data_IF_143134587526
#
_entry.id   IF_143134587526
#
_cell.length_a   1.000
_cell.length_b   1.000
_cell.length_c   1.000
_cell.angle_alpha   90.00
_cell.angle_beta   90.00
_cell.angle_gamma   90.00
#
_symmetry.space_group_name_H-M   'P 1'
#
loop_
_entity.id
_entity.type
_entity.pdbx_description
1 polymer ?
#
# COMPACT_ATOMS: atom_id res chain seq x y z
N UNK A 1 7.88 21.48 10.55
CA UNK A 1 9.33 21.45 10.45
C UNK A 1 10.58 21.39 10.94
N UNK A 2 11.76 21.01 11.44
CA UNK A 2 12.72 21.61 12.22
C UNK A 2 13.83 20.68 11.85
N UNK A 3 14.71 21.35 11.47
CA UNK A 3 16.00 20.93 10.83
C UNK A 3 17.31 21.04 12.22
N UNK A 4 18.13 20.13 12.52
CA UNK A 4 18.99 19.68 13.38
C UNK A 4 19.90 19.53 12.58
N UNK A 5 21.25 19.65 13.26
CA UNK A 5 22.71 19.33 13.12
C UNK A 5 23.44 19.13 14.27
N UNK A 6 24.46 18.29 14.57
CA UNK A 6 24.86 18.24 15.82
C UNK A 6 23.95 18.98 16.92
N UNK A 7 23.08 18.95 17.41
CA UNK A 7 21.97 19.13 18.31
C UNK A 7 21.56 20.35 18.14
N UNK A 8 22.44 21.38 17.36
CA UNK A 8 21.79 23.10 16.36
C UNK A 8 20.94 22.97 15.89
N UNK A 9 20.20 23.70 16.05
CA UNK A 9 18.89 24.40 14.42
C UNK A 9 19.49 24.89 13.67
N UNK A 10 18.76 24.44 12.27
CA UNK A 10 19.70 24.85 11.25
C UNK A 10 18.51 25.22 10.46
N UNK A 11 18.49 26.70 10.05
CA UNK A 11 17.74 27.62 9.38
C UNK A 11 17.09 27.04 8.25
N UNK A 12 15.86 27.20 7.58
CA UNK A 12 15.50 26.27 6.30
C UNK A 12 14.26 27.67 5.87
N UNK A 13 14.02 27.44 4.99
CA UNK A 13 13.26 28.17 3.88
C UNK A 13 12.22 27.16 3.08
N UNK A 14 11.19 27.07 3.14
CA UNK A 14 10.21 26.75 1.95
C UNK A 14 10.22 27.00 0.28
N UNK A 15 10.27 25.96 -0.26
CA UNK A 15 10.65 26.53 -1.83
C UNK A 15 8.71 27.37 -1.99
N UNK A 16 9.05 28.56 -2.97
CA UNK A 16 7.69 29.59 -3.07
C UNK A 16 6.95 28.71 -4.00
N UNK A 17 7.61 28.41 -4.98
CA UNK A 17 6.51 27.62 -6.46
C UNK A 17 6.99 25.84 -5.56
N UNK A 18 7.72 25.15 -5.45
CA UNK A 18 7.43 23.74 -5.11
C UNK A 18 7.45 23.57 -3.67
N UNK A 19 5.71 24.18 -2.70
CA UNK A 19 5.33 23.78 -1.77
C UNK A 19 6.18 22.52 -0.90
N UNK A 20 6.41 21.54 -1.69
CA UNK A 20 6.87 20.11 -0.84
C UNK A 20 8.37 20.20 -0.57
N UNK A 21 8.86 21.27 -1.55
CA UNK A 21 10.66 21.95 -1.09
C UNK A 21 11.17 22.22 -0.22
N UNK A 22 12.32 21.84 0.66
CA UNK A 22 12.54 23.00 2.15
C UNK A 22 13.95 22.57 1.83
N UNK A 23 14.58 24.19 1.55
CA UNK A 23 15.90 24.77 1.15
C UNK A 23 16.86 24.95 2.97
N UNK A 24 18.16 24.50 3.02
CA UNK A 24 18.86 24.66 4.14
C UNK A 24 20.42 24.62 3.54
N UNK A 25 21.25 24.81 4.59
CA UNK A 25 22.96 24.66 4.70
C UNK A 25 22.85 24.08 5.37
N UNK A 26 23.42 22.47 5.51
CA UNK A 26 24.64 22.30 6.30
C UNK A 26 25.84 22.96 7.13
N UNK A 27 25.65 22.48 8.62
CA UNK A 27 26.88 23.53 9.02
C UNK A 27 27.84 22.73 8.54
N UNK A 28 29.32 23.46 8.24
CA UNK A 28 30.37 23.22 7.40
C UNK A 28 30.78 22.12 8.97
N UNK A 29 31.51 20.86 8.02
CA UNK A 29 31.69 19.60 8.79
C UNK A 29 30.58 18.76 9.32
N UNK A 30 29.56 18.82 9.17
CA UNK A 30 28.10 18.36 9.54
C UNK A 30 28.13 16.61 8.45
N UNK A 31 28.15 15.44 9.51
CA UNK A 31 28.09 14.28 8.69
C UNK A 31 26.80 13.76 8.21
N UNK A 32 25.91 14.22 9.26
CA UNK A 32 24.46 13.95 9.23
C UNK A 32 23.38 15.16 9.33
N UNK A 33 21.82 15.37 9.34
CA UNK A 33 21.56 16.50 9.76
C UNK A 33 19.66 15.44 10.09
N UNK A 34 19.23 16.05 11.30
CA UNK A 34 17.83 15.42 11.78
C UNK A 34 17.08 16.20 10.96
N UNK A 35 15.86 15.67 10.66
CA UNK A 35 14.70 16.58 10.04
C UNK A 35 13.38 15.93 10.54
N UNK A 36 12.47 16.24 11.53
CA UNK A 36 11.42 16.07 12.55
C UNK A 36 10.53 17.12 11.67
N UNK A 37 9.21 16.32 11.42
CA UNK A 37 8.09 17.05 11.43
C UNK A 37 6.62 16.07 11.94
N UNK A 38 5.55 17.18 11.47
CA UNK A 38 4.26 16.00 11.95
C UNK A 38 3.44 16.47 10.99
N UNK A 39 2.73 15.37 10.87
CA UNK A 39 1.46 15.44 9.72
C UNK A 39 0.46 15.05 10.16
N UNK A 40 -0.84 16.22 9.62
CA UNK A 40 -1.50 16.40 9.91
C UNK A 40 -2.88 16.07 9.35
N UNK A 41 -3.69 15.07 9.36
CA UNK A 41 -4.49 13.85 8.62
C UNK A 41 -6.03 14.42 8.77
N UNK A 42 -6.22 14.46 7.70
CA UNK A 42 -8.10 14.57 7.71
C UNK A 42 -8.94 13.82 9.13
N UNK A 43 -9.53 14.26 9.87
CA UNK A 43 -10.26 14.20 10.71
C UNK A 43 -12.26 14.01 10.13
N UNK A 44 -12.54 14.40 9.01
CA UNK A 44 -13.71 14.52 8.12
C UNK A 44 -13.41 14.33 6.85
N UNK A 45 -14.42 13.07 6.23
CA UNK A 45 -14.22 12.79 4.50
C UNK A 45 -14.16 14.55 3.54
N UNK A 46 -14.90 15.59 4.34
CA UNK A 46 -14.74 16.86 3.74
C UNK A 46 -13.35 17.46 2.98
N UNK A 47 -12.71 17.11 4.29
CA UNK A 47 -11.47 17.90 4.32
C UNK A 47 -10.02 17.01 3.69
N UNK A 48 -10.68 15.96 3.24
CA UNK A 48 -10.03 15.02 2.90
C UNK A 48 -9.49 13.27 3.49
N UNK A 49 -8.81 12.24 2.92
CA UNK A 49 -9.45 11.14 3.36
C UNK A 49 -8.90 11.13 4.71
N UNK A 50 -9.65 10.09 5.25
CA UNK A 50 -8.99 9.77 6.84
C UNK A 50 -7.99 8.50 6.47
N UNK A 51 -7.01 8.62 7.19
CA UNK A 51 -5.95 7.80 7.49
C UNK A 51 -5.95 7.11 8.75
N UNK A 52 -6.86 7.85 10.11
CA UNK A 52 -5.77 7.63 11.53
C UNK A 52 -7.74 7.31 11.69
N UNK A 53 -7.65 6.17 12.58
CA UNK A 53 -8.84 6.29 13.36
C UNK A 53 -8.30 6.00 14.56
N UNK A 54 -9.22 5.78 15.78
CA UNK A 54 -8.50 5.11 16.93
C UNK A 54 -8.86 3.84 17.36
N UNK A 55 -8.70 2.55 16.01
CA UNK A 55 -8.53 1.69 15.65
C UNK A 55 -7.90 1.21 14.93
N UNK A 56 -7.38 2.01 13.72
CA UNK A 56 -6.03 1.71 12.46
C UNK A 56 -5.86 2.69 11.90
N UNK A 57 -4.44 2.48 11.50
CA UNK A 57 -3.78 3.58 10.52
C UNK A 57 -3.30 3.31 9.49
N UNK A 58 -3.62 3.96 8.61
CA UNK A 58 -3.31 3.46 6.45
C UNK A 58 -1.86 4.58 6.38
N UNK A 59 -1.10 4.08 6.40
CA UNK A 59 0.64 4.76 6.72
C UNK A 59 1.19 4.41 5.30
N UNK A 60 1.06 5.56 4.82
CA UNK A 60 1.88 5.81 3.22
C UNK A 60 3.20 6.10 3.15
N UNK A 61 4.31 5.87 2.91
CA UNK A 61 5.63 6.46 3.55
C UNK A 61 5.90 7.79 2.49
N UNK A 62 5.46 7.26 1.26
CA UNK A 62 5.29 8.74 0.54
C UNK A 62 5.00 9.96 0.61
N UNK A 63 4.00 10.04 1.57
CA UNK A 63 3.09 11.21 2.15
C UNK A 63 4.30 11.58 3.67
N UNK A 64 5.01 10.45 4.17
CA UNK A 64 5.34 10.54 5.39
C UNK A 64 7.21 11.28 5.35
N UNK A 65 7.40 10.86 3.96
CA UNK A 65 9.05 11.50 3.70
C UNK A 65 10.09 12.17 3.30
N UNK A 66 10.65 12.69 3.35
CA UNK A 66 11.34 13.27 3.02
C UNK A 66 12.65 13.08 2.03
N UNK A 67 13.50 13.20 1.19
CA UNK A 67 14.51 12.64 0.64
C UNK A 67 15.32 13.86 0.08
N UNK A 68 16.77 13.99 -0.21
CA UNK A 68 17.52 14.76 -0.89
C UNK A 68 17.40 15.24 -2.21
N UNK A 69 16.97 16.32 -2.80
CA UNK A 69 16.56 16.74 -4.24
C UNK A 69 17.84 16.42 -4.85
N UNK A 70 17.70 16.12 -6.23
CA UNK A 70 18.41 15.63 -7.23
C UNK A 70 19.33 14.61 -7.62
N UNK A 71 18.65 13.20 -6.29
CA UNK A 71 19.11 12.15 -6.29
C UNK A 71 17.89 10.89 -7.12
N UNK A 72 18.15 9.80 -7.85
CA UNK A 72 17.60 8.76 -8.32
C UNK A 72 17.04 8.26 -6.98
N UNK A 73 15.63 7.72 -6.76
CA UNK A 73 15.01 7.84 -5.41
C UNK A 73 15.34 5.90 -5.06
N UNK A 74 15.74 5.44 -5.93
CA UNK A 74 15.74 4.01 -6.43
C UNK A 74 17.42 4.05 -5.56
N UNK A 75 18.22 4.85 -5.65
CA UNK A 75 19.57 5.13 -5.13
C UNK A 75 19.66 5.34 -3.91
N UNK A 76 18.97 5.94 -3.10
CA UNK A 76 18.91 6.20 -1.64
C UNK A 76 18.08 5.13 -0.55
N UNK A 77 19.66 4.72 0.23
CA UNK A 77 19.20 3.88 0.73
C UNK A 77 18.64 3.98 1.85
N UNK A 78 17.47 3.70 2.65
CA UNK A 78 16.66 3.91 3.36
C UNK A 78 16.32 3.09 4.66
N UNK A 79 16.84 3.10 5.76
CA UNK A 79 16.48 2.23 7.32
C UNK A 79 14.85 2.76 7.52
N UNK A 80 13.75 2.24 7.34
CA UNK A 80 12.53 2.71 7.97
C UNK A 80 12.73 2.35 9.60
N UNK A 81 11.79 2.53 10.39
CA UNK A 81 11.30 2.01 12.07
C UNK A 81 10.16 3.11 11.99
N UNK A 82 9.77 1.69 12.18
CA UNK A 82 7.78 2.49 12.48
C UNK A 82 7.50 1.66 13.87
N UNK A 83 7.40 3.08 14.97
CA UNK A 83 6.59 2.54 16.38
C UNK A 83 5.06 2.78 16.29
N UNK A 84 4.01 2.01 16.70
CA UNK A 84 2.51 1.85 16.71
C UNK A 84 2.19 1.92 18.20
N UNK A 85 0.83 2.00 18.64
CA UNK A 85 0.19 2.44 19.67
C UNK A 85 0.52 0.66 20.22
N UNK A 86 0.59 0.51 21.47
CA UNK A 86 0.71 -0.67 22.59
C UNK A 86 -0.46 -1.43 22.23
N UNK A 87 -0.31 -3.06 21.82
CA UNK A 87 -1.27 -3.78 21.26
C UNK A 87 -1.84 -3.81 20.05
N UNK A 88 -1.24 -2.63 19.36
CA UNK A 88 -0.98 -2.90 17.38
C UNK A 88 -0.28 -3.34 16.91
N UNK A 89 -1.26 -4.50 15.52
CA UNK A 89 -0.37 -4.78 14.87
C UNK A 89 0.35 -4.05 13.69
N UNK A 90 1.22 -4.35 12.95
CA UNK A 90 1.66 -3.42 11.71
C UNK A 90 1.64 -4.99 10.69
N UNK A 91 1.55 -4.32 9.39
CA UNK A 91 1.39 -5.18 8.14
C UNK A 91 2.23 -4.10 7.08
N UNK A 92 2.64 -4.83 5.89
CA UNK A 92 3.68 -3.86 5.08
C UNK A 92 4.05 -5.28 4.65
N UNK A 93 4.89 -4.64 2.93
CA UNK A 93 5.52 -5.34 1.82
C UNK A 93 7.09 -4.99 2.25
N UNK A 94 7.95 -4.12 3.49
CA UNK A 94 9.16 -4.60 4.00
C UNK A 94 9.27 -5.14 4.44
N UNK A 95 10.72 -5.58 4.24
CA UNK A 95 11.03 -6.90 5.19
C UNK A 95 11.49 -6.36 6.49
N UNK A 96 10.43 -6.92 7.59
CA UNK A 96 10.96 -6.88 9.27
C UNK A 96 12.78 -7.51 9.28
N UNK A 97 13.28 -6.85 10.11
CA UNK A 97 14.42 -7.47 10.58
C UNK A 97 15.11 -7.69 12.15
N UNK A 98 13.90 -6.40 13.07
CA UNK A 98 14.04 -6.41 14.13
C UNK A 98 12.57 -5.33 14.85
N UNK A 99 12.36 -6.46 16.06
CA UNK A 99 11.23 -5.83 16.74
C UNK A 99 11.78 -5.57 18.34
N UNK A 100 11.31 -4.28 18.24
CA UNK A 100 11.77 -3.92 20.06
C UNK A 100 10.54 -3.49 20.32
N UNK A 101 9.94 -4.13 21.54
CA UNK A 101 8.94 -3.11 21.91
C UNK A 101 7.49 -3.11 20.76
N UNK A 102 7.54 -1.97 20.77
CA UNK A 102 6.10 -1.61 19.75
C UNK A 102 6.96 -1.13 18.46
N UNK A 103 7.92 -0.93 18.37
CA UNK A 103 9.07 -0.49 17.51
C UNK A 103 9.17 -1.44 16.08
N UNK A 104 9.00 -1.62 15.04
CA UNK A 104 9.48 -2.51 14.08
C UNK A 104 10.41 -2.00 13.34
N UNK A 105 11.61 -2.64 13.23
CA UNK A 105 12.70 -1.88 12.29
C UNK A 105 12.81 -2.36 11.07
N UNK A 106 12.65 -2.53 9.77
CA UNK A 106 12.87 -2.96 8.88
C UNK A 106 14.52 -2.87 7.80
N UNK A 107 14.61 -4.17 7.24
CA UNK A 107 15.90 -4.18 6.07
C UNK A 107 16.38 -2.87 5.76
N UNK A 108 17.11 -2.54 5.19
CA UNK A 108 17.76 -1.62 4.48
C UNK A 108 17.04 -1.44 3.01
N UNK A 109 16.37 -0.77 2.54
CA UNK A 109 16.10 -0.91 0.73
C UNK A 109 16.18 0.43 0.41
N UNK A 110 15.55 0.78 -0.97
CA UNK A 110 15.77 2.02 -1.70
C UNK A 110 14.12 3.04 -1.19
N UNK A 111 14.80 4.15 -0.94
CA UNK A 111 13.25 5.32 -0.86
C UNK A 111 12.45 4.73 -1.61
N UNK A 112 12.53 4.37 -3.33
CA UNK A 112 11.36 4.25 -4.09
C UNK A 112 10.60 2.82 -3.51
N UNK A 113 11.53 1.74 -3.27
CA UNK A 113 10.37 0.88 -2.15
C UNK A 113 9.86 1.14 -1.02
N UNK A 114 10.51 2.00 -0.29
CA UNK A 114 9.69 2.03 1.13
C UNK A 114 8.45 3.00 0.67
N UNK A 115 9.08 3.61 -0.35
CA UNK A 115 7.16 4.77 -1.05
C UNK A 115 6.13 3.71 -1.30
N UNK A 116 6.90 2.82 -1.71
CA UNK A 116 6.11 1.76 -2.93
C UNK A 116 5.28 0.73 -1.97
N UNK A 117 5.93 0.84 -0.48
CA UNK A 117 5.41 -0.35 0.68
C UNK A 117 4.61 0.12 1.80
N UNK A 118 3.59 0.52 1.40
CA UNK A 118 2.60 1.56 2.52
C UNK A 118 2.14 0.41 3.79
N UNK A 119 1.90 0.82 4.65
CA UNK A 119 1.25 -0.19 6.09
C UNK A 119 -0.01 0.37 6.47
N UNK A 120 -0.56 -0.57 6.93
CA UNK A 120 -1.62 -0.80 7.32
C UNK A 120 -1.51 -1.18 8.91
N UNK A 121 -2.06 -0.63 10.20
CA UNK A 121 -1.94 -1.21 11.55
C UNK A 121 -3.08 -0.76 11.91
N UNK A 122 -3.32 -1.51 13.10
CA UNK A 122 -4.21 -1.73 14.01
C UNK A 122 -4.69 -2.75 14.95
N UNK A 123 -5.13 -2.85 15.83
CA UNK A 123 -5.73 -2.75 17.32
C UNK A 123 -6.01 -4.81 16.76
N UNK A 124 -7.37 -4.86 15.70
CA UNK A 124 -7.97 -5.86 15.18
C UNK A 124 -7.46 -5.92 13.97
N UNK A 125 -6.46 -7.11 14.49
CA UNK A 125 -6.02 -8.02 13.22
C UNK A 125 -6.04 -9.52 12.68
N UNK A 126 -6.09 -10.07 11.62
CA UNK A 126 -5.87 -10.72 11.17
C UNK A 126 -4.95 -11.22 9.80
N UNK A 127 -4.04 -12.18 10.10
CA UNK A 127 -3.44 -12.45 8.76
C UNK A 127 -3.68 -14.04 8.16
N UNK A 128 -3.73 -14.11 7.12
CA UNK A 128 -4.12 -15.55 6.08
C UNK A 128 -3.24 -15.88 5.50
N UNK A 129 -2.60 -17.25 5.38
CA UNK A 129 -1.84 -18.02 3.92
C UNK A 129 -2.64 -17.96 2.82
N UNK A 130 -2.18 -17.33 1.43
CA UNK A 130 -3.34 -17.58 0.64
C UNK A 130 -2.22 -18.77 -0.63
N UNK A 131 -1.02 -18.54 0.10
CA UNK A 131 -0.06 -19.59 -0.93
C UNK A 131 0.56 -20.43 0.10
N UNK A 132 -0.13 -21.54 0.69
CA UNK A 132 0.46 -22.51 1.67
C UNK A 132 1.27 -23.74 0.71
N UNK A 133 2.84 -23.61 1.14
CA UNK A 133 3.04 -24.53 0.79
C UNK A 133 4.14 -23.73 -0.31
N UNK A 134 3.74 -22.39 -0.96
CA UNK A 134 4.64 -21.85 -1.91
C UNK A 134 6.07 -21.59 -1.29
N UNK A 135 6.77 -21.68 -2.67
CA UNK A 135 8.23 -20.65 -2.36
C UNK A 135 8.29 -19.42 -2.02
N UNK A 136 6.64 -18.66 -2.48
CA UNK A 136 6.47 -17.50 -2.71
C UNK A 136 5.32 -16.88 -1.96
N UNK A 137 5.56 -16.73 -1.15
CA UNK A 137 4.77 -16.08 0.38
C UNK A 137 3.65 -15.40 -0.49
N UNK A 138 1.80 -15.48 -0.11
CA UNK A 138 0.94 -14.62 -0.22
C UNK A 138 0.25 -14.38 0.76
N UNK A 139 0.35 -13.33 1.57
CA UNK A 139 -0.29 -12.80 2.60
C UNK A 139 -1.77 -12.18 1.93
N UNK A 140 -3.16 -12.45 3.04
CA UNK A 140 -3.94 -11.29 3.19
C UNK A 140 -3.81 -11.04 4.64
N UNK A 141 -3.47 -9.60 4.82
CA UNK A 141 -3.65 -8.93 5.98
C UNK A 141 -5.27 -8.18 6.09
N UNK A 142 -5.25 -8.40 7.11
CA UNK A 142 -7.24 -7.95 7.01
C UNK A 142 -7.26 -6.89 8.99
N UNK A 143 -7.47 -5.62 8.90
CA UNK A 143 -7.97 -4.81 9.80
C UNK A 143 -9.40 -4.65 9.31
N UNK A 144 -9.46 -3.90 11.20
CA UNK A 144 -11.02 -3.57 10.87
C UNK A 144 -11.69 -2.77 12.13
N UNK A 145 -12.43 -2.43 12.04
CA UNK A 145 -13.03 -1.42 12.76
C UNK A 145 -13.33 -2.38 14.37
N UNK A 146 -13.54 -3.50 14.07
CA UNK A 146 -14.15 -4.44 15.24
C UNK A 146 -13.46 -5.94 15.05
N UNK A 147 -13.36 -6.78 15.98
CA UNK A 147 -12.79 -8.07 15.85
C UNK A 147 -13.72 -9.18 15.39
N UNK A 148 -14.70 -9.00 15.68
CA UNK A 148 -15.38 -10.15 14.48
C UNK A 148 -15.72 -9.60 12.71
N UNK A 149 -15.64 -8.82 12.30
CA UNK A 149 -15.17 -8.50 10.79
C UNK A 149 -13.72 -8.91 10.09
N UNK A 150 -13.08 -9.48 10.91
CA UNK A 150 -11.43 -9.70 10.77
C UNK A 150 -11.73 -11.61 10.23
N UNK A 151 -12.60 -11.68 10.60
CA UNK A 151 -13.04 -13.82 10.83
C UNK A 151 -13.56 -13.83 8.82
N UNK A 152 -12.70 -14.56 8.26
CA UNK A 152 -12.95 -15.00 7.19
C UNK A 152 -13.31 -16.83 7.20
N UNK A 153 -14.26 -17.08 6.73
CA UNK A 153 -15.17 -18.81 6.17
C UNK A 153 -13.74 -19.16 5.63
N UNK A 154 -13.65 -20.37 6.19
CA UNK A 154 -12.67 -21.31 4.89
C UNK A 154 -13.01 -21.38 3.50
N UNK A 155 -14.61 -20.92 3.20
CA UNK A 155 -14.72 -21.08 1.68
C UNK A 155 -14.25 -19.73 1.16
N UNK A 156 -14.51 -18.04 2.01
CA UNK A 156 -13.90 -17.36 1.57
C UNK A 156 -12.66 -17.29 1.19
N UNK A 157 -11.67 -17.77 2.42
CA UNK A 157 -10.46 -18.04 2.01
C UNK A 157 -9.98 -19.02 0.96
N UNK A 158 -10.95 -19.95 0.69
CA UNK A 158 -10.22 -21.08 -0.67
C UNK A 158 -10.63 -19.83 -1.76
N UNK A 159 -11.41 -19.18 -1.95
CA UNK A 159 -11.88 -18.24 -2.86
C UNK A 159 -10.56 -17.30 -3.13
N UNK A 160 -10.07 -16.24 -1.79
CA UNK A 160 -9.01 -15.99 -1.88
C UNK A 160 -7.59 -16.37 -2.44
N UNK A 161 -7.59 -18.05 -2.15
CA UNK A 161 -6.27 -18.71 -2.55
C UNK A 161 -6.55 -18.92 -3.89
N UNK A 162 -7.39 -19.21 -4.26
CA UNK A 162 -7.85 -19.49 -5.72
C UNK A 162 -7.65 -17.84 -6.71
N UNK A 163 -7.87 -16.81 -6.64
CA UNK A 163 -7.43 -15.71 -7.05
C UNK A 163 -5.47 -15.93 -6.83
N UNK A 164 -5.10 -16.35 -6.41
CA UNK A 164 -3.53 -16.43 -6.18
C UNK A 164 -2.99 -17.23 -7.31
N UNK A 165 -4.05 -18.45 -6.97
CA UNK A 165 -3.83 -19.68 -8.23
C UNK A 165 -3.76 -19.47 -9.06
N UNK A 166 -4.91 -18.54 -9.59
CA UNK A 166 -5.63 -17.96 -11.48
C UNK A 166 -4.90 -17.22 -11.69
N UNK A 167 -4.16 -15.87 -10.87
CA UNK A 167 -3.12 -14.90 -10.90
C UNK A 167 -2.07 -15.42 -11.71
N UNK A 168 -1.27 -16.79 -11.11
CA UNK A 168 -0.14 -17.19 -11.50
C UNK A 168 -0.28 -18.29 -12.59
N UNK A 169 -1.34 -18.95 -12.83
CA UNK A 169 -1.77 -19.42 -14.18
C UNK A 169 -2.11 -18.54 -15.02
N UNK A 170 -2.79 -17.30 -14.66
CA UNK A 170 -3.11 -16.24 -16.23
C UNK A 170 -1.91 -15.93 -16.56
N UNK A 171 -0.80 -15.57 -15.90
CA UNK A 171 -0.06 -14.93 -16.18
C UNK A 171 1.85 -15.57 -16.26
N UNK A 172 1.51 -16.53 -15.74
CA UNK A 172 2.71 -17.94 -16.51
C UNK A 172 4.36 -17.38 -15.49
N UNK A 173 3.47 -16.34 -14.48
CA UNK A 173 4.52 -15.94 -13.55
C UNK A 173 4.78 -15.49 -12.49
N UNK A 174 5.47 -15.30 -11.30
CA UNK A 174 5.48 -14.22 -10.23
C UNK A 174 7.07 -13.66 -10.05
N UNK A 175 7.06 -12.41 -10.25
CA UNK A 175 8.34 -11.66 -9.93
C UNK A 175 8.34 -10.54 -8.77
N UNK A 176 7.71 -11.04 -7.58
CA UNK A 176 7.41 -11.38 -6.30
C UNK A 176 8.59 -12.10 -5.48
N UNK A 177 8.97 -11.61 -4.98
CA UNK A 177 9.86 -12.58 -3.71
C UNK A 177 8.29 -13.21 -2.52
N UNK A 178 7.45 -12.01 -2.40
CA UNK A 178 6.34 -12.15 -1.53
C UNK A 178 5.31 -11.02 -1.52
N UNK A 179 4.59 -11.30 -1.45
CA UNK A 179 2.90 -10.58 -1.39
C UNK A 179 2.24 -10.45 -0.21
N UNK A 180 1.57 -9.49 -0.14
CA UNK A 180 0.89 -8.76 1.05
C UNK A 180 -0.19 -7.71 0.92
N UNK A 181 -1.28 -8.24 0.39
CA UNK A 181 -2.59 -7.76 0.48
C UNK A 181 -2.70 -6.89 1.55
N UNK A 182 -2.94 -5.60 1.86
CA UNK A 182 -3.25 -4.75 2.78
C UNK A 182 -4.57 -4.77 3.06
N UNK A 183 -5.49 -4.84 3.44
CA UNK A 183 -7.01 -4.32 3.45
C UNK A 183 -7.44 -4.60 5.02
N UNK A 184 -8.36 -3.31 4.75
CA UNK A 184 -9.11 -2.31 5.80
C UNK A 184 -10.42 -2.22 5.71
N UNK A 185 -10.77 -2.37 6.49
CA UNK A 185 -12.77 -3.10 7.08
C UNK A 185 -13.38 -1.88 7.49
N UNK A 186 -13.41 -0.99 7.00
CA UNK A 186 -14.15 0.31 7.86
C UNK A 186 -15.20 1.33 7.27
N UNK A 187 -15.97 1.76 8.11
CA UNK A 187 -16.54 2.60 7.22
C UNK A 187 -15.97 4.46 7.58
N UNK A 188 -14.87 4.35 8.29
CA UNK A 188 -14.19 5.23 9.35
C UNK A 188 -13.22 5.81 8.35
N UNK A 189 -12.23 4.74 7.92
CA UNK A 189 -11.09 4.95 7.51
C UNK A 189 -11.46 5.14 5.38
N UNK A 190 -11.02 6.31 5.02
CA UNK A 190 -11.08 6.80 3.53
C UNK A 190 -11.06 5.48 2.80
N UNK A 191 -11.39 4.99 2.22
CA UNK A 191 -11.37 4.09 1.00
C UNK A 191 -10.29 4.22 0.00
N UNK A 192 -9.61 3.53 -0.54
CA UNK A 192 -8.73 3.25 -1.07
C UNK A 192 -8.41 1.35 -2.21
N UNK A 193 -8.33 2.06 -3.46
CA UNK A 193 -8.05 1.08 -4.33
C UNK A 193 -6.20 1.21 -4.36
N UNK A 194 -5.14 0.90 -4.03
CA UNK A 194 -3.94 1.16 -4.73
C UNK A 194 -3.16 0.10 -4.66
N UNK A 195 -2.40 0.10 -5.90
CA UNK A 195 -1.46 -1.10 -6.54
C UNK A 195 0.20 -0.87 -5.89
N UNK A 196 0.85 -1.59 -5.31
CA UNK A 196 2.70 -1.87 -4.96
C UNK A 196 3.23 -2.94 -5.76
N UNK A 197 4.37 -2.83 -5.55
CA UNK A 197 4.84 -3.89 -6.73
C UNK A 197 4.69 -5.49 -6.08
N UNK A 198 4.47 -5.14 -4.55
CA UNK A 198 4.65 -6.55 -3.65
C UNK A 198 3.44 -6.50 -2.50
N UNK A 199 2.48 -5.50 -2.74
CA UNK A 199 1.65 -5.52 -2.16
C UNK A 199 0.03 -4.73 -2.71
N UNK A 200 -0.92 -4.62 -2.22
CA UNK A 200 -1.99 -3.41 -2.33
C UNK A 200 -2.92 -2.94 -1.47
N UNK A 201 -2.80 -2.01 -1.22
CA UNK A 201 -4.03 -1.54 -0.11
C UNK A 201 -5.62 -1.53 -0.82
N UNK A 202 -5.94 -2.24 -0.02
CA UNK A 202 -7.48 -2.27 -0.60
C UNK A 202 -8.51 -2.06 1.18
N UNK A 203 -9.22 -0.76 0.42
CA UNK A 203 -10.51 -0.43 1.52
C UNK A 203 -11.71 -0.73 1.06
N UNK A 204 -12.34 -1.90 2.07
CA UNK A 204 -13.39 -2.54 1.46
C UNK A 204 -14.48 -2.23 3.20
N UNK A 205 -15.47 -2.19 2.64
CA UNK A 205 -16.39 -2.12 3.81
C UNK A 205 -16.44 -3.16 4.65
N UNK A 206 -16.84 -2.74 5.70
CA UNK A 206 -16.71 -3.27 6.97
C UNK A 206 -17.60 -4.86 7.62
N UNK A 207 -18.24 -4.93 6.46
CA UNK A 207 -19.26 -6.35 6.33
C UNK A 207 -18.31 -7.21 5.05
N UNK A 208 -17.39 -7.03 4.48
CA UNK A 208 -17.00 -7.92 3.72
C UNK A 208 -16.29 -9.10 3.85
N UNK A 209 -16.75 -9.81 4.62
CA UNK A 209 -16.56 -10.93 5.55
C UNK A 209 -17.77 -11.57 6.02
N UNK A 210 -18.70 -10.93 6.89
CA UNK A 210 -19.61 -11.22 7.45
C UNK A 210 -21.27 -11.05 6.36
N UNK A 211 -21.21 -10.18 5.82
CA UNK A 211 -22.33 -10.74 4.66
C UNK A 211 -21.50 -10.85 3.45
N UNK A 212 -21.11 -11.66 2.87
CA UNK A 212 -20.27 -11.51 1.56
C UNK A 212 -21.25 -11.41 0.12
N UNK A 213 -22.31 -11.77 0.91
CA UNK A 213 -23.20 -11.58 -0.78
C UNK A 213 -23.65 -10.12 -1.26
N UNK A 214 -23.98 -9.34 -0.20
CA UNK A 214 -24.25 -7.62 -0.37
C UNK A 214 -22.67 -7.22 -0.62
N UNK A 215 -21.38 -7.62 -0.19
CA UNK A 215 -19.85 -7.15 -0.46
C UNK A 215 -19.68 -7.59 -1.86
N UNK A 216 -20.73 -8.44 -2.77
CA UNK A 216 -19.97 -8.41 -3.81
C UNK A 216 -19.25 -7.37 -5.25
N UNK A 217 -19.62 -6.07 -5.07
CA UNK A 217 -19.15 -5.10 -5.69
C UNK A 217 -18.03 -4.51 -5.90
N UNK A 218 -17.48 -5.40 -4.26
CA UNK A 218 -15.86 -4.78 -3.92
C UNK A 218 -15.12 -6.16 -4.03
N UNK A 219 -15.83 -7.18 -4.41
CA UNK A 219 -14.88 -8.43 -4.57
C UNK A 219 -13.59 -8.00 -5.24
N UNK A 220 -13.77 -7.02 -6.82
CA UNK A 220 -12.88 -7.41 -8.18
C UNK A 220 -12.26 -6.50 -7.08
N UNK A 221 -12.03 -6.04 -6.26
CA UNK A 221 -11.14 -4.96 -6.16
C UNK A 221 -10.00 -5.09 -5.70
N UNK A 222 -9.84 -6.40 -5.36
CA UNK A 222 -8.54 -7.43 -5.01
C UNK A 222 -7.84 -7.84 -6.34
N UNK A 223 -8.55 -8.48 -7.15
CA UNK A 223 -8.64 -8.85 -8.39
C UNK A 223 -7.75 -8.04 -9.25
N UNK A 224 -8.03 -6.70 -9.33
CA UNK A 224 -8.05 -5.13 -9.66
C UNK A 224 -6.08 -4.88 -9.09
N UNK A 225 -6.11 -4.78 -8.06
CA UNK A 225 -4.77 -4.37 -7.19
C UNK A 225 -3.44 -5.45 -7.43
N UNK A 226 -3.98 -6.88 -7.92
CA UNK A 226 -3.53 -7.66 -7.78
C UNK A 226 -2.79 -7.66 -8.97
N UNK A 227 -3.55 -7.56 -10.04
CA UNK A 227 -3.34 -7.64 -11.49
C UNK A 227 -2.17 -6.55 -11.80
N UNK A 228 -2.43 -5.67 -11.26
CA UNK A 228 -1.27 -4.09 -11.08
C UNK A 228 -0.03 -4.73 -10.89
N UNK A 229 0.29 -5.53 -10.13
CA UNK A 229 1.93 -6.10 -9.93
C UNK A 229 2.45 -6.40 -11.10
N UNK A 230 1.55 -7.26 -11.93
CA UNK A 230 2.18 -7.35 -13.20
C UNK A 230 2.14 -6.57 -14.07
N UNK A 231 0.62 -6.03 -14.71
CA UNK A 231 1.06 -5.15 -15.21
C UNK A 231 0.33 -3.29 -14.52
N UNK A 232 1.90 -2.60 -14.65
CA UNK A 232 1.80 -1.04 -14.10
C UNK A 232 3.29 -1.15 -13.10
N UNK A 233 3.33 -2.46 -12.26
CA UNK A 233 4.80 -2.26 -11.23
C UNK A 233 5.51 -2.88 -12.13
N UNK A 234 5.75 -4.38 -12.81
CA UNK A 234 6.29 -4.98 -13.01
C UNK A 234 7.01 -4.43 -14.51
N UNK A 235 5.72 -4.63 -15.21
CA UNK A 235 5.75 -3.95 -16.42
C UNK A 235 5.14 -2.90 -16.63
N UNK A 236 5.51 -1.57 -17.33
CA UNK A 236 4.83 -0.30 -16.93
C UNK A 236 5.59 0.31 -18.47
N UNK A 237 4.77 1.27 -18.64
CA UNK A 237 4.69 2.22 -20.02
C UNK A 237 5.92 3.24 -19.46
N UNK A 238 6.98 3.88 -20.54
CA UNK A 238 8.10 4.56 -20.08
C UNK A 238 7.78 5.77 -19.41
N UNK A 239 6.77 6.24 -19.89
CA UNK A 239 6.94 7.72 -19.53
C UNK A 239 6.19 7.45 -18.06
N UNK A 240 5.24 6.41 -17.84
CA UNK A 240 4.86 6.43 -16.73
C UNK A 240 6.02 6.54 -15.35
N UNK A 241 6.91 6.09 -15.75
CA UNK A 241 8.03 6.11 -14.73
C UNK A 241 9.04 7.22 -14.84
N UNK A 242 9.31 7.70 -12.97
CA UNK A 242 10.26 8.81 -13.19
C UNK A 242 10.98 8.82 -12.13
N UNK A 243 12.52 9.36 -12.52
CA UNK A 243 13.35 9.12 -11.96
C UNK A 243 13.38 9.63 -10.18
N UNK A 244 12.09 10.44 -9.97
CA UNK A 244 12.05 11.38 -8.90
C UNK A 244 10.74 11.34 -8.81
N UNK A 245 10.31 11.73 -7.29
CA UNK A 245 8.62 11.94 -7.73
C UNK A 245 8.38 13.33 -7.76
N UNK A 246 9.20 14.29 -7.75
CA UNK A 246 9.02 15.56 -8.18
C UNK A 246 8.73 15.48 -9.72
N UNK A 247 8.78 14.95 -10.69
CA UNK A 247 9.03 15.04 -12.27
C UNK A 247 7.50 13.99 -12.33
N UNK A 248 7.18 14.75 -13.03
CA UNK A 248 5.51 14.93 -13.90
C UNK A 248 5.59 13.59 -14.76
N UNK A 249 4.60 12.43 -14.34
CA UNK A 249 4.50 11.32 -15.20
C UNK A 249 3.73 11.93 -16.68
N UNK A 250 3.77 11.39 -17.85
CA UNK A 250 3.01 11.67 -19.23
C UNK A 250 1.68 10.61 -19.33
N UNK A 251 1.47 9.73 -18.62
CA UNK A 251 0.44 8.88 -18.39
C UNK A 251 -0.01 8.68 -20.30
N UNK A 252 1.12 8.90 -21.17
CA UNK A 252 0.46 8.03 -22.72
C UNK A 252 -0.55 6.67 -23.39
N UNK A 253 0.32 5.94 -21.63
CA UNK A 253 0.02 4.49 -21.91
C UNK A 253 -0.78 4.40 -20.32
N UNK A 254 -1.67 4.92 -19.73
CA UNK A 254 -2.47 4.88 -18.15
C UNK A 254 -3.52 4.04 -18.69
N UNK A 255 -4.27 4.23 -20.06
CA UNK A 255 -5.30 3.19 -20.86
C UNK A 255 -4.92 1.73 -20.45
N UNK A 256 -3.50 1.41 -20.48
CA UNK A 256 -2.85 0.02 -20.94
C UNK A 256 -2.95 0.12 -19.28
N UNK A 257 -2.58 0.84 -18.79
CA UNK A 257 -2.04 0.75 -16.87
C UNK A 257 -3.31 -0.13 -16.19
N UNK A 258 -4.29 0.59 -16.86
CA UNK A 258 -5.76 0.70 -15.76
C UNK A 258 -6.13 -0.02 -16.42
N UNK A 259 -6.57 0.05 -17.98
CA UNK A 259 -7.73 -0.22 -18.36
C UNK A 259 -7.61 -2.18 -19.05
N UNK A 260 -6.45 -2.10 -19.31
CA UNK A 260 -5.53 -4.01 -19.48
C UNK A 260 -6.35 -4.36 -18.20
N UNK A 261 -6.04 -3.73 -16.78
CA UNK A 261 -5.96 -4.24 -15.64
C UNK A 261 -7.19 -4.64 -14.91
N UNK A 262 -7.98 -3.49 -15.19
CA UNK A 262 -9.66 -3.72 -15.04
C UNK A 262 -9.77 -5.25 -15.93
N UNK A 263 -9.92 -5.02 -17.34
CA UNK A 263 -9.94 -6.22 -17.68
C UNK A 263 -9.51 -7.63 -17.43
N UNK A 264 -8.19 -7.47 -16.95
CA UNK A 264 -7.59 -9.20 -16.10
C UNK A 264 -8.29 -8.87 -14.69
N UNK A 265 -8.65 -8.10 -13.91
CA UNK A 265 -8.98 -8.09 -12.70
C UNK A 265 -10.43 -8.64 -12.72
N UNK A 266 -10.92 -8.13 -13.54
CA UNK A 266 -12.49 -9.04 -13.95
C UNK A 266 -12.58 -10.39 -14.11
N UNK A 267 -11.49 -11.15 -14.98
CA UNK A 267 -10.94 -12.19 -15.46
C UNK A 267 -10.72 -12.97 -14.36
N UNK A 268 -9.89 -12.23 -13.81
CA UNK A 268 -9.51 -12.97 -12.46
C UNK A 268 -10.18 -13.18 -11.42
N UNK A 269 -11.11 -11.86 -10.69
CA UNK A 269 -12.19 -12.25 -9.94
C UNK A 269 -13.10 -13.35 -10.48
N UNK A 270 -13.83 -13.69 -11.31
CA UNK A 270 -14.85 -14.95 -12.33
C UNK A 270 -13.89 -15.93 -11.94
N UNK A 271 -12.93 -16.35 -12.36
CA UNK A 271 -11.97 -17.43 -12.22
C UNK A 271 -11.57 -18.39 -10.65
N UNK A 272 -11.63 -17.37 -10.32
CA UNK A 272 -11.10 -17.68 -8.72
C UNK A 272 -12.77 -17.87 -8.08
N UNK A 273 -13.61 -17.54 -8.52
CA UNK A 273 -14.61 -16.93 -7.50
C UNK A 273 -15.46 -16.21 -6.54
N UNK A 274 -14.32 -15.08 -6.56
CA UNK A 274 -14.98 -13.83 -6.23
C UNK A 274 -15.91 -13.02 -6.51
N UNK A 275 -16.26 -13.14 -7.65
CA UNK A 275 -17.40 -13.13 -8.51
C UNK A 275 -18.03 -13.85 -9.54
N UNK A 276 -19.34 -13.98 -9.32
CA UNK A 276 -20.02 -15.14 -10.28
C UNK A 276 -19.70 -14.63 -11.78
N UNK A 277 -20.32 -15.52 -12.56
CA UNK A 277 -20.38 -15.09 -14.09
C UNK A 277 -21.76 -14.08 -14.35
N UNK A 278 -22.85 -14.14 -13.52
CA UNK A 278 -23.54 -13.43 -14.20
C UNK A 278 -23.40 -11.69 -13.28
N UNK A 279 -22.37 -11.43 -12.15
CA UNK A 279 -22.07 -10.78 -11.22
C UNK A 279 -21.03 -9.96 -12.20
N UNK A 280 -20.33 -10.42 -13.29
CA UNK A 280 -18.85 -9.94 -13.61
C UNK A 280 -20.06 -9.53 -15.42
N UNK A 281 -20.90 -10.40 -16.09
CA UNK A 281 -21.80 -9.69 -16.80
C UNK A 281 -22.61 -8.37 -16.69
N UNK A 282 -22.83 -8.54 -15.05
CA UNK A 282 -23.68 -7.09 -14.76
C UNK A 282 -22.74 -6.02 -14.78
N UNK A 283 -21.81 -6.41 -14.17
CA UNK A 283 -20.51 -5.16 -13.94
C UNK A 283 -20.15 -4.71 -15.46
N UNK A 284 -20.08 -5.43 -16.28
CA UNK A 284 -19.41 -5.19 -18.05
C UNK A 284 -20.79 -4.32 -18.33
N UNK A 285 -22.40 -4.76 -18.16
CA UNK A 285 -23.12 -3.70 -18.76
C UNK A 285 -23.40 -2.75 -17.82
N UNK A 286 -22.60 -2.34 -17.29
CA UNK A 286 -22.62 -0.83 -16.41
C UNK A 286 -21.78 -0.08 -16.40
N UNK A 287 -20.63 -0.59 -16.73
CA UNK A 287 -19.28 0.47 -17.15
C UNK A 287 -19.76 0.82 -19.19
#
# INVERSE_FOLDING_TARGET
LTITADGKTVPWTRDPVDVFAFHFTPPAGAKAVDVAFDILTPVTPAIGRILVTPEMLSLQFLSTALYPAGYYTRQIPVETSVTVPSGWTIATALVPERKTGDTTTYKVTSFETVADSPAVAGRNFKAYDLAPGAATPVRLNVFADRPEQVEATPEQLKIHRDLVTQAVKLFGSQHYDHYEFLVSLSDNLGGIGLEHHRSSENGLPPKYFTDWNAAWPRHSLLSHEYTHSWNGKFRRGADLWTPTFDAPMRDSLLWVYEGQTQYWGMVLAARSGLNTRAQILETLANT
#
